data_IF_962526118556
#
_entry.id   IF_962526118556
#
_cell.length_a   1.000
_cell.length_b   1.000
_cell.length_c   1.000
_cell.angle_alpha   90.00
_cell.angle_beta   90.00
_cell.angle_gamma   90.00
#
_symmetry.space_group_name_H-M   'P 1'
#
loop_
_entity.id
_entity.type
_entity.pdbx_description
1 polymer ?
#
# COMPACT_ATOMS: atom_id res chain seq x y z
N UNK A 1 10.22 20.48 13.70
CA UNK A 1 9.51 21.50 12.74
C UNK A 1 7.84 21.91 12.86
N UNK A 2 7.54 22.97 12.57
CA UNK A 2 6.18 23.06 13.33
C UNK A 2 5.13 22.87 12.30
N UNK A 3 4.00 21.96 12.90
CA UNK A 3 2.73 21.44 11.70
C UNK A 3 2.71 22.82 10.55
N UNK A 4 2.80 23.93 10.73
CA UNK A 4 2.37 24.87 9.55
C UNK A 4 2.81 25.12 8.32
N UNK A 5 4.38 24.52 8.11
CA UNK A 5 4.63 23.52 6.75
C UNK A 5 3.60 22.57 5.61
N UNK A 6 2.94 21.90 6.59
CA UNK A 6 2.48 21.10 5.65
C UNK A 6 1.17 21.54 5.29
N UNK A 7 0.26 22.85 5.86
CA UNK A 7 -0.66 23.33 4.78
C UNK A 7 -0.48 24.01 3.72
N UNK A 8 0.93 24.26 3.72
CA UNK A 8 1.84 25.49 2.70
C UNK A 8 1.56 24.15 1.45
N UNK A 9 1.93 22.64 1.59
CA UNK A 9 2.10 21.99 0.79
C UNK A 9 1.07 21.23 0.32
N UNK A 10 0.19 21.01 1.46
CA UNK A 10 -1.28 20.81 0.97
C UNK A 10 -1.85 21.29 -0.16
N UNK A 11 -1.87 22.49 -0.74
CA UNK A 11 -2.60 23.14 -1.36
C UNK A 11 -2.28 22.80 -3.16
N UNK A 12 -1.45 22.27 -3.54
CA UNK A 12 -0.90 21.39 -4.60
C UNK A 12 -2.10 20.12 -5.11
N UNK A 13 -2.88 19.75 -3.94
CA UNK A 13 -3.45 18.59 -3.59
C UNK A 13 -4.84 18.76 -3.22
N UNK A 14 -5.49 20.01 -3.96
CA UNK A 14 -6.47 20.33 -3.94
C UNK A 14 -7.51 20.55 -5.19
N UNK A 15 -6.89 19.50 -6.49
CA UNK A 15 -7.72 18.80 -7.41
C UNK A 15 -7.36 17.67 -7.40
N UNK A 16 -8.25 16.68 -7.29
CA UNK A 16 -8.72 15.32 -7.13
C UNK A 16 -8.36 14.18 -6.11
N UNK A 17 -9.40 13.63 -5.51
CA UNK A 17 -9.74 12.53 -4.82
C UNK A 17 -8.26 11.20 -3.91
N UNK A 18 -7.48 12.32 -3.52
CA UNK A 18 -6.45 12.51 -2.45
C UNK A 18 -6.45 11.14 -1.52
N UNK A 19 -7.02 10.52 -1.24
CA UNK A 19 -7.36 9.29 -0.61
C UNK A 19 -6.92 8.12 -1.43
N UNK A 20 -7.26 7.80 -2.78
CA UNK A 20 -7.02 6.44 -3.54
C UNK A 20 -5.48 6.67 -4.08
N UNK A 21 -5.06 7.69 -3.97
CA UNK A 21 -3.97 8.24 -4.46
C UNK A 21 -2.91 8.47 -3.83
N UNK A 22 -1.92 7.57 -3.10
CA UNK A 22 -0.82 8.02 -2.00
C UNK A 22 0.19 8.37 -3.27
N UNK A 23 0.46 9.28 -2.86
CA UNK A 23 1.91 10.03 -3.45
C UNK A 23 3.03 9.24 -2.82
N UNK A 24 4.20 9.19 -3.69
CA UNK A 24 5.27 8.32 -3.54
C UNK A 24 6.19 9.00 -2.21
N UNK A 25 6.13 10.17 -2.16
CA UNK A 25 6.27 10.80 -0.31
C UNK A 25 5.63 10.42 0.41
N UNK A 26 5.22 9.88 0.49
CA UNK A 26 3.82 9.67 1.71
C UNK A 26 4.44 8.85 2.74
N UNK A 27 4.64 7.65 2.15
CA UNK A 27 5.71 6.66 3.37
C UNK A 27 6.83 7.02 3.97
N UNK A 28 8.02 7.67 3.39
CA UNK A 28 8.79 8.52 3.94
C UNK A 28 8.63 9.40 4.83
N UNK A 29 7.55 10.15 4.29
CA UNK A 29 7.11 11.49 5.73
C UNK A 29 6.40 10.61 6.89
N UNK A 30 5.39 10.00 6.49
CA UNK A 30 4.95 8.67 7.73
C UNK A 30 5.83 8.24 8.55
N UNK A 31 6.75 7.74 8.44
CA UNK A 31 7.83 7.32 9.25
C UNK A 31 8.66 7.99 9.61
N UNK A 32 9.36 9.67 8.93
CA UNK A 32 9.87 10.24 9.77
C UNK A 32 9.00 11.31 10.76
N UNK A 33 7.74 10.68 10.86
CA UNK A 33 6.42 11.50 12.05
C UNK A 33 6.42 10.56 12.67
N UNK A 34 6.26 9.41 12.74
CA UNK A 34 6.33 8.39 13.82
C UNK A 34 7.30 8.22 14.37
N UNK A 35 8.82 8.74 13.79
CA UNK A 35 10.41 8.53 14.56
C UNK A 35 10.04 9.72 15.42
N UNK A 36 9.17 10.64 15.01
CA UNK A 36 9.41 12.15 15.96
C UNK A 36 9.07 12.07 17.66
N UNK A 37 9.69 13.16 18.21
CA UNK A 37 9.57 13.46 19.40
C UNK A 37 8.06 13.64 19.82
N UNK A 38 7.09 12.69 19.78
CA UNK A 38 5.54 12.61 19.99
C UNK A 38 5.74 12.10 21.67
N UNK A 39 4.82 12.22 22.29
CA UNK A 39 4.30 12.37 23.14
C UNK A 39 3.51 10.52 23.71
N UNK A 40 3.14 10.42 24.51
CA UNK A 40 2.64 8.52 24.55
C UNK A 40 1.81 8.50 23.69
N UNK A 41 0.73 9.51 23.67
CA UNK A 41 -0.62 9.36 23.54
C UNK A 41 -1.01 9.54 22.16
N UNK A 42 0.06 10.90 21.71
CA UNK A 42 0.06 11.23 20.40
C UNK A 42 0.50 9.63 19.41
N UNK A 43 1.78 9.20 20.08
CA UNK A 43 2.63 8.15 19.25
C UNK A 43 1.51 7.10 19.06
N UNK A 44 0.62 6.47 20.16
CA UNK A 44 -0.02 5.11 20.08
C UNK A 44 -1.26 5.77 18.83
N UNK A 45 -1.95 6.96 19.01
CA UNK A 45 -3.01 7.63 18.20
C UNK A 45 -2.49 7.00 16.85
N UNK A 46 -1.32 8.04 16.23
CA UNK A 46 -0.38 8.08 15.57
C UNK A 46 -0.29 6.36 14.30
N UNK A 47 0.17 5.54 15.20
CA UNK A 47 0.36 4.11 15.07
C UNK A 47 -0.77 3.72 14.54
N UNK A 48 -1.69 3.62 15.23
CA UNK A 48 -3.57 3.07 14.88
C UNK A 48 -3.85 4.00 13.87
N UNK A 49 -3.33 5.21 13.39
CA UNK A 49 -3.71 5.42 12.67
C UNK A 49 -2.98 4.81 10.94
N UNK A 50 -1.82 5.15 11.77
CA UNK A 50 -0.46 4.14 10.57
C UNK A 50 -0.93 2.55 9.95
N UNK A 51 -1.52 1.89 11.09
CA UNK A 51 -1.61 0.55 11.05
C UNK A 51 -3.21 0.20 10.42
N UNK A 52 -4.10 0.99 10.23
CA UNK A 52 -5.03 0.83 9.87
C UNK A 52 -5.35 1.39 7.89
N UNK A 53 -4.28 2.58 8.11
CA UNK A 53 -4.06 2.52 6.33
C UNK A 53 -3.02 1.58 5.83
N UNK A 54 -2.05 1.15 6.46
CA UNK A 54 -1.54 0.09 6.37
C UNK A 54 -2.42 -1.42 5.76
N UNK A 55 -3.05 -1.73 6.89
CA UNK A 55 -3.72 -3.15 6.76
C UNK A 55 -5.03 -2.70 5.40
N UNK A 56 -5.10 -1.53 5.23
CA UNK A 56 -6.39 -1.45 4.22
C UNK A 56 -5.53 -1.51 2.65
N UNK A 57 -4.24 -0.83 2.63
CA UNK A 57 -3.43 -0.91 1.18
C UNK A 57 -2.68 -2.32 1.14
N UNK A 58 -2.51 -3.07 1.96
CA UNK A 58 -2.07 -4.32 1.90
C UNK A 58 -3.40 -5.06 1.40
N UNK A 59 -4.46 -4.94 1.74
CA UNK A 59 -5.54 -5.32 1.87
C UNK A 59 -5.99 -5.40 -0.34
N UNK A 60 -5.86 -4.02 -0.12
CA UNK A 60 -6.00 -3.69 -1.80
C UNK A 60 -4.71 -4.59 -2.96
N UNK A 61 -3.71 -4.42 -2.29
CA UNK A 61 -2.79 -4.79 -3.38
C UNK A 61 -2.92 -6.58 -3.07
N UNK A 62 -3.06 -7.20 -2.06
CA UNK A 62 -3.37 -8.44 -2.45
C UNK A 62 -4.70 -8.98 -2.97
N UNK A 63 -5.39 -8.31 -3.39
CA UNK A 63 -6.73 -8.34 -3.88
C UNK A 63 -6.82 -8.04 -5.40
N UNK A 64 -5.69 -7.25 -5.55
CA UNK A 64 -5.50 -7.12 -7.11
C UNK A 64 -4.07 -8.02 -7.40
N UNK A 65 -3.16 -8.18 -6.58
CA UNK A 65 -2.39 -9.35 -6.69
C UNK A 65 -3.05 -10.73 -7.21
N UNK A 66 -4.03 -11.19 -6.70
CA UNK A 66 -4.91 -12.34 -6.57
C UNK A 66 -5.73 -12.29 -8.01
N UNK A 67 -6.07 -10.81 -8.35
CA UNK A 67 -7.03 -11.13 -9.66
C UNK A 67 -5.97 -10.95 -10.91
N UNK A 68 -4.90 -10.52 -10.92
CA UNK A 68 -3.58 -10.59 -12.20
C UNK A 68 -3.69 -12.07 -12.09
N UNK A 69 -3.09 -12.41 -10.86
CA UNK A 69 -2.64 -13.90 -11.08
C UNK A 69 -3.65 -14.82 -11.45
N UNK A 70 -4.90 -14.57 -11.37
CA UNK A 70 -5.69 -14.93 -12.20
C UNK A 70 -6.28 -14.65 -13.59
N UNK A 71 -5.41 -14.44 -14.25
CA UNK A 71 -5.81 -13.76 -15.72
C UNK A 71 -6.89 -12.50 -15.84
N UNK A 72 -6.95 -12.16 -14.96
CA UNK A 72 -8.06 -11.09 -14.72
C UNK A 72 -7.46 -9.46 -14.75
N UNK A 73 -8.04 -8.42 -15.32
CA UNK A 73 -7.41 -7.19 -15.47
C UNK A 73 -7.33 -6.65 -14.25
N UNK A 74 -6.01 -5.74 -14.27
CA UNK A 74 -6.01 -5.07 -12.74
C UNK A 74 -5.18 -3.92 -13.16
N UNK A 75 -5.74 -2.54 -12.57
CA UNK A 75 -5.57 -1.31 -12.46
C UNK A 75 -4.64 -1.15 -11.56
N UNK A 76 -3.16 -0.56 -11.63
CA UNK A 76 -2.22 -0.37 -10.56
C UNK A 76 -1.77 1.46 -10.47
N UNK A 77 -2.28 2.20 -11.33
CA UNK A 77 -1.86 3.13 -11.56
C UNK A 77 -1.82 4.09 -10.32
N UNK A 78 -2.79 3.70 -9.43
CA UNK A 78 -3.06 4.11 -7.67
C UNK A 78 -1.76 3.80 -6.43
N UNK A 79 -0.97 2.50 -7.13
CA UNK A 79 -0.33 2.44 -6.61
C UNK A 79 0.99 3.29 -6.37
N UNK A 80 1.76 3.64 -5.28
CA UNK A 80 2.98 3.51 -5.37
C UNK A 80 4.43 2.73 -5.72
N UNK A 81 5.05 3.27 -5.54
CA UNK A 81 6.78 2.56 -6.61
C UNK A 81 6.57 1.23 -5.32
N UNK A 82 7.09 1.38 -4.22
CA UNK A 82 7.14 0.69 -2.89
C UNK A 82 6.22 -0.23 -3.48
N UNK A 83 4.85 -0.01 -3.23
CA UNK A 83 3.43 -1.02 -3.26
C UNK A 83 3.51 -1.47 -4.38
N UNK A 84 4.12 -1.42 -6.00
CA UNK A 84 3.99 -1.98 -6.97
C UNK A 84 5.13 -3.26 -6.97
N UNK A 85 6.34 -2.37 -6.14
CA UNK A 85 7.79 -3.62 -6.19
C UNK A 85 6.99 -4.70 -4.91
N UNK A 86 5.79 -4.73 -3.64
CA UNK A 86 5.21 -6.00 -3.15
C UNK A 86 3.97 -6.32 -4.11
N UNK A 87 3.28 -5.76 -5.02
CA UNK A 87 2.00 -6.09 -5.83
C UNK A 87 2.95 -7.68 -6.79
N UNK A 88 4.03 -6.82 -7.46
CA UNK A 88 4.96 -7.83 -8.28
C UNK A 88 5.38 -9.08 -8.10
N UNK A 89 5.77 -9.22 -6.73
CA UNK A 89 6.39 -10.26 -6.00
C UNK A 89 5.06 -10.54 -5.28
N UNK A 90 3.94 -10.84 -5.35
CA UNK A 90 2.50 -10.93 -4.93
C UNK A 90 2.27 -11.91 -5.90
N UNK A 91 2.20 -10.87 -7.22
CA UNK A 91 1.57 -11.95 -8.36
C UNK A 91 2.37 -12.87 -9.17
N UNK A 92 3.80 -13.45 -8.94
CA UNK A 92 4.61 -14.53 -9.16
C UNK A 92 4.76 -15.63 -8.17
N UNK A 93 4.38 -15.07 -6.59
CA UNK A 93 4.64 -16.12 -5.90
C UNK A 93 2.50 -16.67 -6.00
N UNK A 94 1.79 -16.08 -6.47
CA UNK A 94 0.43 -16.76 -6.52
C UNK A 94 0.57 -17.27 -7.82
N UNK A 95 0.94 -17.03 -8.90
CA UNK A 95 1.20 -17.88 -10.08
C UNK A 95 1.62 -19.20 -9.65
N UNK A 96 2.92 -18.66 -9.30
CA UNK A 96 3.65 -20.64 -9.13
C UNK A 96 2.94 -21.33 -8.15
N UNK A 97 1.86 -20.61 -6.90
CA UNK A 97 1.06 -21.34 -6.33
C UNK A 97 -0.19 -22.12 -7.12
N UNK A 98 -1.18 -21.20 -8.56
CA UNK A 98 -1.98 -21.97 -8.93
C UNK A 98 -1.32 -23.20 -9.60
N UNK A 99 -0.35 -22.72 -10.43
CA UNK A 99 0.26 -23.64 -11.43
C UNK A 99 0.67 -25.10 -10.59
N UNK A 100 0.73 -25.15 -9.31
CA UNK A 100 1.74 -26.09 -8.43
C UNK A 100 0.21 -26.87 -8.46
N UNK A 101 -0.61 -26.05 -7.43
CA UNK A 101 -2.27 -26.24 -7.58
C UNK A 101 -2.75 -27.68 -8.49
N UNK A 102 -3.01 -26.60 -9.74
CA UNK A 102 -3.66 -26.91 -10.40
C UNK A 102 -2.76 -27.75 -11.80
N UNK A 103 -1.80 -28.38 -11.56
CA UNK A 103 -0.64 -29.17 -12.06
C UNK A 103 -1.96 -30.19 -12.40
N UNK A 104 -1.60 -31.20 -13.24
CA UNK A 104 -2.60 -32.44 -13.93
C UNK A 104 -1.47 -33.34 -12.59
N UNK A 105 -2.18 -34.54 -11.38
CA UNK A 105 -2.19 -35.08 -10.60
C UNK A 105 -2.31 -36.22 -12.15
N UNK A 106 -1.17 -36.14 -12.64
CA UNK A 106 -0.42 -37.64 -13.44
C UNK A 106 -1.60 -38.63 -12.28
N UNK A 107 -2.56 -39.26 -12.99
CA UNK A 107 -3.20 -40.17 -11.94
C UNK A 107 -2.55 -41.67 -11.72
N UNK A 108 -2.86 -41.87 -10.41
CA UNK A 108 -2.56 -43.20 -9.98
C UNK A 108 -3.85 -43.88 -10.53
#
# INVERSE_FOLDING_TARGET
>A
MKFADLEERKQRSRRQDSLQDLPEWFYPELVEYLDGDLDERERRTAEDVADGLVDRRLGKIIKLASWEAADAPTDTSTLTDAERELYEDLVARMERFRLEVLAPTEGE
#
